data_IF_678761447054
#
_entry.id   IF_678761447054
#
_cell.length_a   1.000
_cell.length_b   1.000
_cell.length_c   1.000
_cell.angle_alpha   90.00
_cell.angle_beta   90.00
_cell.angle_gamma   90.00
#
_symmetry.space_group_name_H-M   'P 1'
#
loop_
_entity.id
_entity.type
_entity.pdbx_description
1 polymer ?
#
# COMPACT_ATOMS: atom_id res chain seq x y z
N UNK A 1 14.46 14.05 -2.85
CA UNK A 1 14.56 12.51 -2.46
C UNK A 1 13.29 11.90 -1.89
N UNK A 2 12.26 12.82 -0.62
CA UNK A 2 11.14 12.18 -0.60
C UNK A 2 9.72 12.46 -1.65
N UNK A 3 10.14 13.52 -2.07
CA UNK A 3 9.28 13.94 -3.17
C UNK A 3 9.71 13.27 -4.82
N UNK A 4 10.87 13.00 -4.69
CA UNK A 4 11.27 12.03 -5.87
C UNK A 4 10.64 10.58 -5.62
N UNK A 5 10.42 10.18 -4.90
CA UNK A 5 10.75 8.37 -4.74
C UNK A 5 9.08 8.35 -4.63
N UNK A 6 8.19 9.54 -3.96
CA UNK A 6 6.45 9.73 -4.30
C UNK A 6 6.35 10.22 -5.85
N UNK A 7 7.05 10.71 -6.40
CA UNK A 7 6.67 10.70 -7.92
C UNK A 7 7.37 9.31 -8.70
N UNK A 8 8.53 8.65 -8.37
CA UNK A 8 7.82 7.40 -8.89
C UNK A 8 7.29 6.47 -8.41
N UNK A 9 6.96 6.42 -7.09
CA UNK A 9 5.53 5.45 -6.66
C UNK A 9 4.40 6.13 -7.67
N UNK A 10 3.70 7.09 -7.64
CA UNK A 10 2.93 7.48 -8.69
C UNK A 10 3.65 7.06 -10.25
N UNK A 11 4.31 6.65 -10.50
CA UNK A 11 4.81 6.11 -12.06
C UNK A 11 4.73 4.68 -12.56
N UNK A 12 4.29 4.21 -11.12
CA UNK A 12 4.08 2.72 -10.85
C UNK A 12 2.74 2.25 -11.20
N UNK A 13 1.84 3.09 -11.16
CA UNK A 13 0.13 3.37 -11.43
C UNK A 13 -0.11 4.62 -12.72
N UNK A 14 0.75 4.60 -13.12
CA UNK A 14 0.90 5.43 -14.34
C UNK A 14 0.46 7.57 -14.48
N UNK A 15 0.48 7.61 -13.11
CA UNK A 15 -0.22 8.77 -12.22
C UNK A 15 1.12 9.95 -12.59
N UNK A 16 2.15 10.08 -12.38
CA UNK A 16 3.37 11.05 -12.15
C UNK A 16 3.48 11.88 -13.03
N UNK A 17 3.40 13.30 -12.55
CA UNK A 17 3.03 14.38 -13.42
C UNK A 17 4.73 15.09 -13.72
N UNK A 18 5.41 14.02 -13.11
CA UNK A 18 6.70 14.80 -13.19
C UNK A 18 8.22 13.51 -13.31
N UNK A 19 8.18 13.45 -14.58
CA UNK A 19 8.85 11.99 -15.53
C UNK A 19 10.26 12.33 -14.33
N UNK A 20 11.38 13.64 -15.08
CA UNK A 20 12.34 13.56 -14.51
C UNK A 20 12.76 13.06 -12.68
N UNK A 21 12.27 13.99 -12.39
CA UNK A 21 11.65 13.71 -10.78
C UNK A 21 11.35 11.98 -10.47
N UNK A 22 10.70 11.18 -11.34
CA UNK A 22 10.21 9.72 -11.04
C UNK A 22 11.53 8.78 -11.33
N UNK A 23 12.62 9.53 -12.04
CA UNK A 23 13.51 9.26 -12.64
C UNK A 23 14.49 8.71 -11.53
N UNK A 24 15.06 10.00 -10.61
CA UNK A 24 15.66 10.63 -9.46
C UNK A 24 15.17 9.22 -8.56
N UNK A 25 13.90 9.23 -8.13
CA UNK A 25 12.97 8.19 -7.28
C UNK A 25 13.41 7.21 -7.51
N UNK A 26 13.37 6.36 -8.12
CA UNK A 26 13.75 4.91 -9.00
C UNK A 26 14.90 4.50 -8.22
N UNK A 27 16.08 5.29 -8.14
CA UNK A 27 17.09 4.93 -7.14
C UNK A 27 16.62 4.77 -5.45
N UNK A 28 16.32 5.49 -5.06
CA UNK A 28 15.83 5.54 -3.78
C UNK A 28 15.01 4.63 -3.31
N UNK A 29 13.64 4.21 -4.07
CA UNK A 29 12.83 3.20 -4.23
C UNK A 29 13.78 1.97 -4.20
N UNK A 30 14.82 1.66 -5.41
CA UNK A 30 15.43 0.68 -5.37
C UNK A 30 15.98 -0.11 -3.91
N UNK A 31 16.53 1.09 -3.13
CA UNK A 31 17.28 0.55 -1.89
C UNK A 31 16.71 0.61 -0.83
N UNK A 32 15.50 1.52 -0.62
CA UNK A 32 14.38 1.13 0.71
C UNK A 32 13.21 0.80 0.63
N UNK A 33 12.58 0.65 -0.39
CA UNK A 33 11.19 0.24 -0.62
C UNK A 33 10.83 -1.28 -1.52
N UNK A 34 12.24 -1.48 -1.73
CA UNK A 34 11.84 -2.54 -2.80
C UNK A 34 11.90 -3.84 -2.11
N UNK A 35 12.48 -4.09 -0.96
CA UNK A 35 12.06 -5.25 -0.29
C UNK A 35 11.24 -5.89 0.61
N UNK A 36 10.10 -4.44 0.83
CA UNK A 36 8.36 -4.82 0.83
C UNK A 36 7.86 -4.60 -0.05
N UNK A 37 8.02 -3.70 -1.02
CA UNK A 37 6.86 -3.27 -2.15
C UNK A 37 6.85 -4.07 -3.27
N UNK A 38 8.68 -4.64 -3.33
CA UNK A 38 8.92 -5.04 -4.44
C UNK A 38 9.53 -4.52 -5.27
N UNK A 39 10.20 -5.12 -6.50
CA UNK A 39 10.82 -4.48 -7.80
C UNK A 39 9.76 -3.64 -8.75
N UNK A 40 8.89 -3.79 -8.65
CA UNK A 40 7.61 -3.01 -9.69
C UNK A 40 6.56 -2.82 -8.70
N UNK A 41 6.57 -2.43 -7.16
CA UNK A 41 5.25 -2.36 -6.61
C UNK A 41 4.42 -3.41 -6.24
N UNK A 42 4.86 -4.45 -6.44
CA UNK A 42 3.54 -5.48 -6.48
C UNK A 42 3.20 -5.96 -5.22
N UNK A 43 3.82 -5.25 -3.96
CA UNK A 43 3.20 -5.72 -2.76
C UNK A 43 4.39 -7.12 -2.77
N UNK A 44 3.98 -7.57 -1.47
CA UNK A 44 3.96 -8.12 -0.13
C UNK A 44 3.32 -8.86 0.88
N UNK A 45 1.94 -9.57 0.48
CA UNK A 45 1.01 -10.12 1.29
C UNK A 45 1.70 -10.54 2.59
N UNK A 46 2.76 -11.35 2.83
CA UNK A 46 3.38 -12.01 4.13
C UNK A 46 3.35 -10.93 5.06
N UNK A 47 4.22 -9.60 4.30
CA UNK A 47 4.79 -8.46 5.40
C UNK A 47 3.01 -7.35 5.50
N UNK A 48 1.81 -7.88 4.65
CA UNK A 48 1.17 -6.67 4.92
C UNK A 48 1.48 -5.22 3.75
N UNK A 49 2.31 -5.69 3.30
CA UNK A 49 2.96 -4.57 2.19
C UNK A 49 1.81 -4.40 0.89
N UNK A 50 1.09 -2.97 0.63
CA UNK A 50 0.14 -3.05 0.15
C UNK A 50 0.82 -2.77 -1.72
N UNK A 51 -0.05 -3.00 -2.77
CA UNK A 51 0.60 -2.61 -4.25
C UNK A 51 1.05 -1.52 -4.34
N UNK A 52 1.65 -0.98 -4.82
CA UNK A 52 1.93 0.42 -5.29
C UNK A 52 1.34 0.27 -6.86
N UNK A 53 1.40 -0.23 -7.43
CA UNK A 53 0.63 -0.34 -9.05
C UNK A 53 -0.32 -0.30 -8.86
N UNK A 54 -1.31 -0.44 -8.27
CA UNK A 54 -2.76 -0.58 -8.14
C UNK A 54 -3.13 0.84 -8.91
N UNK A 55 -4.10 0.93 -8.91
CA UNK A 55 -5.35 1.96 -9.21
C UNK A 55 -6.02 2.35 -7.63
N UNK A 56 -6.01 1.23 -6.80
CA UNK A 56 -6.67 1.09 -5.70
C UNK A 56 -5.88 1.84 -4.07
N UNK A 57 -6.16 2.89 -3.98
CA UNK A 57 -5.24 3.40 -2.25
C UNK A 57 -6.09 3.65 -1.10
N UNK A 58 -5.80 3.23 -0.33
CA UNK A 58 -6.51 3.21 1.17
C UNK A 58 -5.86 4.61 1.51
N UNK A 59 -4.43 5.10 1.54
CA UNK A 59 -4.45 6.60 2.39
C UNK A 59 -4.30 7.60 1.66
N UNK A 60 -5.15 7.51 0.26
CA UNK A 60 -4.84 8.33 -0.39
C UNK A 60 -3.77 8.48 -1.70
N UNK A 61 -3.97 8.33 -2.99
CA UNK A 61 -3.25 8.22 -4.14
C UNK A 61 -2.80 9.31 -5.12
N UNK A 62 -3.00 10.19 -4.06
CA UNK A 62 -2.14 11.64 -4.35
C UNK A 62 -0.90 12.20 -3.92
N UNK A 63 -0.07 12.93 -4.72
CA UNK A 63 1.58 13.34 -4.59
C UNK A 63 1.71 13.54 -3.00
N UNK A 64 0.29 14.24 -2.48
CA UNK A 64 0.84 14.74 -1.02
C UNK A 64 0.63 13.52 -0.38
N UNK A 65 -0.39 12.39 -0.56
CA UNK A 65 -1.03 11.66 0.41
C UNK A 65 0.17 10.50 0.53
N UNK A 66 1.00 10.33 -0.72
CA UNK A 66 2.02 9.41 -0.34
C UNK A 66 3.38 9.91 0.49
N UNK A 67 3.88 11.36 0.14
CA UNK A 67 4.63 12.40 0.58
C UNK A 67 4.19 12.01 2.22
N UNK A 68 3.31 12.20 2.79
CA UNK A 68 2.54 12.32 4.27
C UNK A 68 3.01 10.58 4.65
N UNK A 69 2.24 9.56 4.13
CA UNK A 69 2.75 8.06 4.38
C UNK A 69 4.14 7.89 4.26
N UNK A 70 4.86 8.27 3.42
CA UNK A 70 6.37 8.34 3.54
C UNK A 70 7.01 8.70 4.54
N UNK A 71 6.65 10.20 4.95
CA UNK A 71 7.60 10.96 5.64
C UNK A 71 7.18 10.52 7.32
N UNK A 72 6.06 9.83 7.48
CA UNK A 72 5.25 9.63 8.69
C UNK A 72 4.72 8.77 8.99
N UNK A 73 4.72 7.62 8.35
CA UNK A 73 4.17 5.91 8.31
C UNK A 73 3.24 6.38 8.53
N UNK A 74 2.51 4.71 7.95
CA UNK A 74 0.55 4.72 9.03
C UNK A 74 1.06 2.94 9.57
N UNK A 75 0.18 3.64 10.67
CA UNK A 75 0.39 2.51 11.87
C UNK A 75 -0.89 2.12 12.18
N UNK A 76 -1.38 1.73 10.80
CA UNK A 76 -2.86 0.68 10.51
C UNK A 76 -2.95 -0.70 11.43
N UNK A 77 -4.20 -0.98 11.99
CA UNK A 77 -3.91 -2.15 12.74
C UNK A 77 -5.62 -2.46 13.10
N UNK A 78 -5.76 -3.70 12.15
CA UNK A 78 -7.11 -4.81 12.44
C UNK A 78 -7.22 -5.18 13.74
N UNK A 79 -8.23 -4.91 14.16
CA UNK A 79 -8.27 -5.28 15.76
C UNK A 79 -8.57 -7.01 15.55
N UNK A 80 -8.24 -7.79 17.18
CA UNK A 80 -8.74 -9.03 16.87
C UNK A 80 -10.39 -9.24 16.92
N UNK A 81 -11.02 -9.42 16.15
CA UNK A 81 -11.96 -9.37 16.60
C UNK A 81 -12.71 -11.11 17.66
N UNK A 82 -12.05 -12.30 17.58
CA UNK A 82 -12.13 -13.46 18.76
C UNK A 82 -12.15 -13.01 19.83
N UNK A 83 -11.93 -12.07 20.97
CA UNK A 83 -12.31 -11.19 22.10
C UNK A 83 -13.61 -10.81 22.09
N UNK A 84 -14.26 -10.47 20.90
CA UNK A 84 -15.42 -9.38 21.54
C UNK A 84 -16.56 -10.19 20.48
N UNK A 85 -16.58 -11.09 19.70
CA UNK A 85 -17.64 -11.78 18.92
C UNK A 85 -17.26 -12.96 18.99
N UNK A 86 -18.45 -13.80 19.54
CA UNK A 86 -18.52 -15.09 19.24
C UNK A 86 -17.84 -15.90 17.72
N UNK A 87 -17.39 -17.15 18.03
CA UNK A 87 -17.12 -17.62 17.37
C UNK A 87 -17.70 -18.19 16.13
N UNK A 88 -18.89 -18.42 16.12
CA UNK A 88 -19.75 -18.53 14.62
C UNK A 88 -20.10 -17.34 14.13
N UNK A 89 -19.68 -15.77 14.83
CA UNK A 89 -20.31 -14.44 14.27
C UNK A 89 -19.20 -14.23 12.94
N UNK A 90 -17.56 -14.84 14.15
CA UNK A 90 -16.30 -14.54 12.98
C UNK A 90 -16.42 -15.22 11.84
N UNK A 91 -17.04 -16.34 11.80
CA UNK A 91 -17.09 -17.23 10.80
C UNK A 91 -18.12 -16.52 9.66
N UNK A 92 -19.31 -16.25 10.16
CA UNK A 92 -20.15 -15.51 9.02
C UNK A 92 -19.56 -14.53 8.60
N UNK A 93 -18.66 -13.12 9.61
CA UNK A 93 -18.51 -12.22 8.99
C UNK A 93 -17.24 -12.39 7.95
N UNK A 94 -16.43 -13.58 7.93
CA UNK A 94 -15.43 -14.39 7.34
C UNK A 94 -16.06 -14.45 5.63
N UNK A 95 -17.12 -15.82 5.65
CA UNK A 95 -17.64 -15.83 4.91
C UNK A 95 -18.76 -14.80 3.97
N UNK A 96 -18.95 -13.38 5.02
CA UNK A 96 -19.18 -12.63 4.36
C UNK A 96 -18.47 -11.55 3.44
N UNK A 97 -17.20 -11.60 4.15
CA UNK A 97 -16.12 -10.47 3.41
C UNK A 97 -15.45 -11.26 2.34
N UNK A 98 -15.22 -12.33 2.41
CA UNK A 98 -14.90 -13.09 0.93
C UNK A 98 -15.91 -13.47 -0.10
N UNK A 99 -17.32 -13.08 0.44
CA UNK A 99 -18.71 -12.87 -0.91
C UNK A 99 -18.30 -11.58 -1.62
N UNK A 100 -17.62 -10.39 -0.72
CA UNK A 100 -17.45 -8.87 -1.51
C UNK A 100 -16.16 -9.21 -2.20
N UNK A 101 -15.14 -10.18 -2.23
CA UNK A 101 -14.11 -10.05 -2.99
C UNK A 101 -12.68 -10.29 -1.98
N UNK A 102 -12.84 -9.93 -0.60
CA UNK A 102 -11.98 -9.57 0.47
C UNK A 102 -11.12 -10.90 0.79
N UNK A 103 -11.22 -12.21 0.44
CA UNK A 103 -10.65 -12.92 0.55
C UNK A 103 -10.14 -14.31 -0.40
N UNK A 104 -8.97 -14.42 -0.88
CA UNK A 104 -8.12 -15.31 -1.54
C UNK A 104 -8.37 -16.24 -0.75
#
# INVERSE_FOLDING_TARGET
QIDDVAEYVLSLSGKSSDKDSATRGKAVFKENCVDCHGAKGQGNQELGAPKLNDAIWLFGGTKDAIVETISYSRGGVMPAWGQILDKNIVKQLTVYVHSLGGGK
#
